data_IF_113041266808
#
_entry.id   IF_113041266808
#
_cell.length_a   1.000
_cell.length_b   1.000
_cell.length_c   1.000
_cell.angle_alpha   90.00
_cell.angle_beta   90.00
_cell.angle_gamma   90.00
#
_symmetry.space_group_name_H-M   'P 1'
#
loop_
_entity.id
_entity.type
_entity.pdbx_description
1 polymer ?
#
# COMPACT_ATOMS: atom_id res chain seq x y z
N UNK A 1 -19.08 12.17 -8.99
CA UNK A 1 -18.20 12.25 -7.59
C UNK A 1 -17.09 12.52 -8.51
N UNK A 2 -15.87 12.53 -7.11
CA UNK A 2 -14.57 12.94 -8.14
C UNK A 2 -14.15 11.59 -8.94
N UNK A 3 -14.02 10.37 -8.19
CA UNK A 3 -14.21 9.02 -9.63
C UNK A 3 -14.15 9.25 -10.80
N UNK A 4 -15.59 9.80 -10.77
CA UNK A 4 -16.03 10.09 -11.87
C UNK A 4 -15.99 11.16 -12.98
N UNK A 5 -15.74 12.25 -12.56
CA UNK A 5 -14.86 13.07 -13.20
C UNK A 5 -13.42 12.77 -13.63
N UNK A 6 -12.64 12.28 -12.94
CA UNK A 6 -11.81 11.56 -13.51
C UNK A 6 -11.70 10.98 -15.27
N UNK A 7 -12.91 9.92 -15.05
CA UNK A 7 -13.36 8.84 -15.74
C UNK A 7 -13.82 9.81 -16.86
N UNK A 8 -14.25 10.89 -16.62
CA UNK A 8 -15.13 11.84 -17.74
C UNK A 8 -13.83 12.21 -18.33
N UNK A 9 -12.25 12.90 -17.92
CA UNK A 9 -11.25 13.41 -18.02
C UNK A 9 -10.36 12.28 -18.70
N UNK A 10 -10.66 11.47 -19.39
CA UNK A 10 -10.06 10.06 -20.28
C UNK A 10 -9.65 9.57 -19.21
N UNK A 11 -9.28 9.38 -18.01
CA UNK A 11 -8.50 8.53 -17.28
C UNK A 11 -9.61 7.11 -17.34
N UNK A 12 -8.68 6.13 -17.96
CA UNK A 12 -9.41 4.57 -17.88
C UNK A 12 -9.94 4.02 -16.72
N UNK A 13 -9.16 3.99 -15.78
CA UNK A 13 -9.58 3.62 -14.42
C UNK A 13 -9.01 4.51 -13.32
N UNK A 14 -9.50 4.04 -11.89
CA UNK A 14 -8.93 5.32 -10.82
C UNK A 14 -9.27 4.09 -9.52
N UNK A 15 -7.94 3.89 -9.01
CA UNK A 15 -8.45 4.01 -7.50
C UNK A 15 -8.07 4.72 -6.71
N UNK A 16 -9.34 4.36 -5.60
CA UNK A 16 -9.95 5.21 -4.59
C UNK A 16 -10.29 4.79 -3.00
N UNK A 17 -10.34 5.35 -1.83
CA UNK A 17 -10.80 4.52 -0.78
C UNK A 17 -12.11 4.92 -0.27
N UNK A 18 -12.97 4.32 -0.19
CA UNK A 18 -14.61 4.71 0.57
C UNK A 18 -14.38 5.32 1.85
N UNK A 19 -13.38 5.21 2.77
CA UNK A 19 -13.21 5.59 3.79
C UNK A 19 -11.97 6.24 4.01
N UNK A 20 -11.44 6.87 5.20
CA UNK A 20 -9.67 7.08 5.52
C UNK A 20 -9.59 5.99 6.49
N UNK A 21 -8.49 5.78 5.53
CA UNK A 21 -7.40 4.08 6.26
C UNK A 21 -6.45 5.07 6.79
N UNK A 22 -6.14 4.12 7.48
CA UNK A 22 -4.82 4.25 8.10
C UNK A 22 -3.28 4.68 7.38
N UNK A 23 -2.45 5.65 7.87
CA UNK A 23 -1.18 6.00 6.50
C UNK A 23 -0.49 4.48 6.29
N UNK A 24 -0.27 3.54 7.34
CA UNK A 24 0.96 2.34 6.85
C UNK A 24 0.21 1.37 6.47
N UNK A 25 -1.15 1.31 6.70
CA UNK A 25 -1.68 0.55 6.02
C UNK A 25 -1.90 0.70 4.31
N UNK A 26 -2.38 1.99 4.22
CA UNK A 26 -2.46 2.43 2.75
C UNK A 26 -0.80 2.45 1.89
N UNK A 27 0.20 2.55 2.86
CA UNK A 27 1.53 2.20 1.92
C UNK A 27 1.59 1.18 1.72
N UNK A 28 1.23 -0.04 2.70
CA UNK A 28 1.12 -1.53 2.76
C UNK A 28 0.39 -1.74 1.18
N UNK A 29 -0.47 -1.52 1.32
CA UNK A 29 -1.55 -1.73 0.33
C UNK A 29 -1.32 -1.22 -1.16
N UNK A 30 -1.17 -0.04 -1.35
CA UNK A 30 -0.33 0.66 -2.71
C UNK A 30 0.72 -0.04 -3.05
N UNK A 31 2.17 -0.01 -1.99
CA UNK A 31 3.66 -1.09 -2.20
C UNK A 31 3.20 -1.72 -3.31
N UNK A 32 2.06 -2.57 -2.89
CA UNK A 32 2.13 -4.34 -3.18
C UNK A 32 1.25 -4.12 -4.71
N UNK A 33 0.45 -3.30 -4.47
CA UNK A 33 -0.44 -2.52 -5.29
C UNK A 33 0.38 -2.63 -6.88
N UNK A 34 0.92 -1.81 -6.67
CA UNK A 34 1.97 -1.28 -7.71
C UNK A 34 2.87 -2.10 -8.07
N UNK A 35 3.60 -3.20 -7.16
CA UNK A 35 4.29 -4.09 -7.65
C UNK A 35 3.61 -5.48 -8.20
N UNK A 36 2.12 -5.40 -8.27
CA UNK A 36 1.54 -6.39 -9.01
C UNK A 36 1.04 -5.70 -10.36
N UNK A 37 1.39 -4.29 -10.41
CA UNK A 37 1.15 -3.90 -11.28
C UNK A 37 1.81 -3.35 -12.30
N UNK A 38 3.12 -3.33 -11.90
CA UNK A 38 4.17 -3.95 -12.69
C UNK A 38 4.79 -4.51 -13.70
N UNK A 39 3.61 -6.10 -13.18
CA UNK A 39 3.82 -6.92 -13.92
C UNK A 39 3.11 -7.30 -15.06
N UNK A 40 2.44 -6.15 -15.67
CA UNK A 40 1.58 -5.95 -17.09
C UNK A 40 2.63 -4.70 -17.55
N UNK A 41 3.00 -5.63 -18.59
CA UNK A 41 3.47 -4.46 -19.13
C UNK A 41 3.20 -3.71 -20.20
N UNK A 42 2.05 -3.99 -20.43
CA UNK A 42 0.29 -3.01 -21.33
C UNK A 42 -0.56 -3.42 -20.40
N UNK A 43 -1.51 -2.57 -19.58
CA UNK A 43 -2.46 -2.50 -19.51
C UNK A 43 -3.91 -2.61 -19.93
N UNK A 44 -4.46 -4.04 -19.74
CA UNK A 44 -5.73 -4.29 -20.12
C UNK A 44 -6.92 -3.92 -19.86
N UNK A 45 -8.05 -4.00 -20.03
CA UNK A 45 -9.58 -3.94 -18.94
C UNK A 45 -9.20 -4.74 -17.96
N UNK A 46 -9.63 -4.53 -17.00
CA UNK A 46 -9.75 -4.98 -15.36
C UNK A 46 -8.32 -5.19 -14.45
N UNK A 47 -7.31 -4.72 -15.35
CA UNK A 47 -5.75 -5.87 -14.86
C UNK A 47 -5.42 -4.48 -13.30
N UNK A 48 -5.75 -3.18 -13.34
CA UNK A 48 -5.97 -2.52 -12.36
C UNK A 48 -6.99 -3.12 -10.76
N UNK A 49 -8.16 -3.66 -11.37
CA UNK A 49 -9.26 -4.45 -10.42
C UNK A 49 -8.15 -5.89 -10.07
N UNK A 50 -7.57 -6.28 -10.70
CA UNK A 50 -7.08 -7.66 -10.57
C UNK A 50 -5.69 -7.36 -10.01
N UNK A 51 -5.30 -6.51 -10.36
CA UNK A 51 -3.79 -6.20 -9.48
C UNK A 51 -3.96 -5.42 -7.53
N UNK A 52 -4.98 -4.97 -7.54
CA UNK A 52 -5.74 -4.16 -6.51
C UNK A 52 -6.31 -5.18 -5.61
N UNK A 53 -7.01 -6.16 -6.19
CA UNK A 53 -7.72 -7.19 -5.50
C UNK A 53 -6.26 -8.29 -5.46
N UNK A 54 -5.64 -8.12 -5.91
CA UNK A 54 -4.35 -9.21 -5.43
C UNK A 54 -3.44 -8.39 -4.33
N UNK A 55 -3.67 -7.47 -4.11
CA UNK A 55 -3.01 -6.69 -2.77
C UNK A 55 -3.95 -6.80 -1.66
N UNK A 56 -5.07 -6.46 -1.63
CA UNK A 56 -6.01 -6.66 -0.88
C UNK A 56 -5.88 -8.34 -0.09
N UNK A 57 -5.97 -9.71 -1.40
CA UNK A 57 -6.04 -10.70 -1.03
C UNK A 57 -4.36 -10.90 -0.14
N UNK A 58 -3.45 -10.43 -0.78
CA UNK A 58 -1.82 -10.42 0.25
C UNK A 58 -1.78 -9.69 2.02
N UNK A 59 -3.11 -8.30 1.47
CA UNK A 59 -2.73 -7.72 3.09
C UNK A 59 -3.36 -8.55 4.07
N UNK A 60 -4.86 -9.26 3.26
CA UNK A 60 -5.62 -9.68 4.34
C UNK A 60 -4.90 -11.38 5.08
N UNK A 61 -3.88 -11.68 4.34
CA UNK A 61 -3.37 -13.08 4.55
C UNK A 61 -1.90 -12.53 5.56
N UNK A 62 -1.48 -11.69 5.37
CA UNK A 62 -0.07 -11.18 5.53
C UNK A 62 -0.17 -11.44 7.03
N UNK A 63 1.19 -12.62 7.48
CA UNK A 63 1.73 -12.81 8.47
C UNK A 63 2.69 -12.23 9.30
N UNK A 64 2.47 -12.12 10.62
CA UNK A 64 4.06 -11.58 11.35
C UNK A 64 4.92 -11.47 10.61
N UNK A 65 5.23 -12.39 9.91
CA UNK A 65 7.40 -13.21 9.35
C UNK A 65 6.93 -12.18 8.22
N UNK A 66 5.75 -12.37 7.21
CA UNK A 66 5.46 -11.94 5.78
C UNK A 66 6.03 -9.98 5.86
N UNK A 67 5.44 -9.44 6.76
CA UNK A 67 5.64 -7.69 7.63
C UNK A 67 6.92 -7.70 8.09
N UNK A 68 7.48 -8.49 8.54
CA UNK A 68 8.63 -8.64 8.86
C UNK A 68 9.75 -8.57 7.91
N UNK A 69 9.79 -9.22 6.97
CA UNK A 69 10.37 -9.45 5.34
C UNK A 69 10.28 -8.87 4.81
N UNK A 70 8.67 -8.25 4.72
CA UNK A 70 8.36 -6.80 3.78
C UNK A 70 9.06 -5.75 4.11
N UNK A 71 8.80 -5.43 5.45
CA UNK A 71 9.57 -3.87 5.83
C UNK A 71 11.58 -4.55 5.56
N UNK A 72 11.94 -5.45 6.02
CA UNK A 72 13.35 -5.58 5.44
C UNK A 72 13.58 -5.31 3.77
N UNK A 73 12.95 -5.94 3.36
CA UNK A 73 13.39 -5.47 2.08
C UNK A 73 12.80 -4.23 1.68
N UNK A 74 12.03 -3.49 2.14
CA UNK A 74 11.78 -2.04 1.46
C UNK A 74 13.31 -1.05 2.72
N UNK A 75 14.00 -1.59 3.64
CA UNK A 75 14.73 -1.11 4.34
C UNK A 75 15.90 0.05 3.92
N UNK A 76 16.39 -0.63 2.40
CA UNK A 76 17.23 -0.39 1.59
C UNK A 76 16.49 1.12 0.88
N UNK A 77 15.63 1.06 0.26
CA UNK A 77 14.49 1.81 -0.62
C UNK A 77 14.53 3.40 0.99
N UNK A 78 13.98 3.24 1.82
CA UNK A 78 13.96 3.86 2.86
C UNK A 78 14.99 5.12 3.15
N UNK A 79 16.48 4.04 3.26
CA UNK A 79 17.15 4.64 3.82
C UNK A 79 17.71 5.44 2.55
N UNK A 80 17.72 5.42 1.62
CA UNK A 80 18.26 6.14 0.90
C UNK A 80 17.30 7.57 0.46
N UNK A 81 15.98 7.67 0.52
CA UNK A 81 14.87 8.47 0.84
C UNK A 81 15.06 9.63 2.16
N UNK A 82 15.70 8.80 3.60
CA UNK A 82 15.82 9.31 4.55
C UNK A 82 17.52 9.85 4.53
N UNK A 83 18.48 9.54 3.37
CA UNK A 83 19.78 9.94 3.00
C UNK A 83 19.62 11.73 2.61
N UNK A 84 18.49 11.96 1.84
CA UNK A 84 18.15 13.07 1.18
C UNK A 84 17.01 14.34 2.04
N UNK A 85 17.22 13.73 2.88
CA UNK A 85 16.39 14.42 4.18
C UNK A 85 17.11 15.23 4.71
N UNK A 86 16.71 16.64 5.01
CA UNK A 86 17.01 17.61 6.09
C UNK A 86 17.88 17.33 7.55
N UNK A 87 18.78 17.00 8.06
CA UNK A 87 19.42 17.06 9.15
C UNK A 87 18.28 16.89 10.32
N UNK A 88 17.95 16.08 10.78
CA UNK A 88 17.13 15.87 12.61
C UNK A 88 15.52 15.12 12.02
N UNK A 89 15.51 15.11 10.46
CA UNK A 89 13.93 14.79 10.04
C UNK A 89 14.49 13.26 10.44
N UNK A 90 15.82 12.64 10.18
CA UNK A 90 15.85 10.95 9.66
C UNK A 90 15.61 10.16 11.19
N UNK A 91 15.78 10.88 12.05
CA UNK A 91 15.72 10.00 13.57
C UNK A 91 13.92 9.75 13.70
N UNK A 92 13.05 11.30 13.20
CA UNK A 92 11.42 11.09 13.53
C UNK A 92 11.11 9.34 12.78
N UNK A 93 11.08 9.63 11.48
CA UNK A 93 11.45 8.37 10.62
C UNK A 93 11.71 6.99 11.30
N UNK A 94 12.95 7.00 11.24
CA UNK A 94 13.66 5.44 11.78
C UNK A 94 12.72 5.10 13.13
N UNK A 95 12.32 6.10 14.20
CA UNK A 95 11.87 5.53 15.54
C UNK A 95 10.25 5.39 14.91
N UNK A 96 9.14 6.10 13.75
CA UNK A 96 8.08 5.66 13.65
C UNK A 96 8.01 4.28 13.02
N UNK A 97 9.24 4.10 12.07
CA UNK A 97 9.01 2.40 11.48
C UNK A 97 9.24 1.54 12.36
N UNK A 98 10.49 1.72 13.42
CA UNK A 98 10.50 0.75 14.60
C UNK A 98 9.72 0.60 15.55
N UNK A 99 8.73 1.84 15.90
CA UNK A 99 7.71 1.59 16.42
C UNK A 99 6.21 1.11 16.05
N UNK A 100 6.73 1.31 14.39
CA UNK A 100 5.39 0.02 13.84
C UNK A 100 5.88 -1.28 13.86
N UNK A 101 6.79 -1.58 13.71
CA UNK A 101 7.63 -2.93 13.57
C UNK A 101 7.35 -3.62 14.90
N UNK A 102 7.30 -2.72 15.92
CA UNK A 102 7.09 -3.31 17.24
C UNK A 102 5.55 -3.59 17.58
N UNK A 103 4.79 -2.44 16.85
CA UNK A 103 3.41 -2.63 17.27
C UNK A 103 2.49 -3.14 16.75
N UNK A 104 2.68 -3.18 15.29
CA UNK A 104 1.79 -4.05 14.09
C UNK A 104 2.59 -5.16 13.65
N UNK A 105 3.82 -5.33 12.90
CA UNK A 105 4.31 -6.83 12.99
C UNK A 105 3.78 -7.72 13.94
N UNK A 106 4.18 -7.43 15.23
CA UNK A 106 3.76 -8.31 15.99
C UNK A 106 2.59 -9.21 16.45
N UNK A 107 1.62 -9.10 15.89
CA UNK A 107 -0.19 -8.91 15.67
C UNK A 107 0.73 -10.60 14.80
N UNK A 108 -0.12 -11.98 14.86
CA UNK A 108 0.22 -13.34 14.23
C UNK A 108 -0.43 -12.43 12.49
N UNK A 109 -1.73 -11.76 12.76
CA UNK A 109 -1.96 -11.03 11.05
C UNK A 109 -2.09 -9.74 11.37
N UNK A 110 -1.30 -8.57 10.86
CA UNK A 110 -1.34 -7.64 11.57
C UNK A 110 -2.56 -6.42 10.71
N UNK A 111 -3.24 -7.08 9.58
CA UNK A 111 -3.80 -6.30 8.62
C UNK A 111 -5.36 -7.31 8.74
N UNK A 112 -5.97 -8.46 9.69
CA UNK A 112 -6.77 -8.98 9.72
C UNK A 112 -8.26 -7.92 8.92
N UNK A 113 -8.35 -6.76 9.82
CA UNK A 113 -9.35 -6.38 9.65
C UNK A 113 -9.82 -5.14 8.48
N UNK A 114 -10.83 -5.72 8.02
CA UNK A 114 -11.07 -5.09 6.65
C UNK A 114 -11.49 -3.69 6.61
N UNK A 115 -11.19 -3.04 7.30
CA UNK A 115 -11.20 -1.68 7.35
C UNK A 115 -9.76 -1.15 6.93
N UNK A 116 -8.73 -1.72 6.78
CA UNK A 116 -7.34 -1.44 6.49
C UNK A 116 -7.43 -1.88 4.55
N UNK A 117 -8.14 -2.52 4.47
CA UNK A 117 -7.84 -2.96 3.16
C UNK A 117 -9.14 -2.69 2.24
N UNK A 118 -10.33 -3.02 2.69
CA UNK A 118 -11.66 -3.27 1.39
C UNK A 118 -11.87 -1.41 1.61
N UNK A 119 -11.21 -0.87 2.06
CA UNK A 119 -11.92 0.61 1.90
C UNK A 119 -11.20 0.73 0.18
N UNK A 120 -10.23 0.34 -0.68
CA UNK A 120 -10.00 0.33 -1.91
C UNK A 120 -10.51 0.19 -3.33
N UNK A 121 -11.57 0.40 -3.91
CA UNK A 121 -12.00 0.45 -5.03
C UNK A 121 -11.16 0.34 -6.71
N UNK A 122 -11.34 -0.24 -7.56
CA UNK A 122 -10.74 0.14 -8.60
C UNK A 122 -12.38 0.79 -9.30
N UNK A 123 -12.44 1.98 -9.97
CA UNK A 123 -13.38 2.18 -11.17
C UNK A 123 -12.93 2.94 -12.06
N UNK A 124 -13.74 2.26 -13.20
CA UNK A 124 -13.46 1.93 -14.81
C UNK A 124 -13.42 0.86 -15.52
N UNK A 125 -12.87 0.45 -16.76
CA UNK A 125 -12.40 -0.58 -17.59
C UNK A 125 -11.02 -1.06 -17.40
#
# INVERSE_FOLDING_TARGET
>A
GLPSAFLFAGSPSIVSSLWKVDELATAFLMIKFYENLKKYPQLEAGDVAIALNQAQIWMRNLTKKDCEEFLDRLQPQINQVLAELPPGFDFVFKDALNVFRQQICQKPHPFTEPFNWAAFIATGF
#
